data_IF_620987334183
#
_entry.id   IF_620987334183
#
_cell.length_a   1.000
_cell.length_b   1.000
_cell.length_c   1.000
_cell.angle_alpha   90.00
_cell.angle_beta   90.00
_cell.angle_gamma   90.00
#
_symmetry.space_group_name_H-M   'P 1'
#
loop_
_entity.id
_entity.type
_entity.pdbx_description
1 polymer ?
#
# COMPACT_ATOMS: atom_id res chain seq x y z
N UNK A 1 -4.75 2.94 -1.40
CA UNK A 1 -3.61 3.57 -2.43
C UNK A 1 -2.99 4.56 -1.81
N UNK A 2 -3.26 4.56 -0.10
CA UNK A 2 -3.16 6.36 0.31
C UNK A 2 -1.42 6.53 0.11
N UNK A 3 -0.40 5.34 0.52
CA UNK A 3 0.73 5.16 0.67
C UNK A 3 1.59 5.77 -1.02
N UNK A 4 0.74 5.05 -1.67
CA UNK A 4 1.35 5.27 -3.47
C UNK A 4 1.18 6.69 -3.68
N UNK A 5 -0.10 7.04 -3.44
CA UNK A 5 -0.37 8.57 -3.98
C UNK A 5 0.01 9.43 -3.05
N UNK A 6 0.38 9.17 -2.17
CA UNK A 6 0.89 10.29 -1.21
C UNK A 6 3.10 10.19 -1.44
N UNK A 7 3.47 9.07 -1.64
CA UNK A 7 4.68 9.18 -2.11
C UNK A 7 4.92 9.50 -3.37
N UNK A 8 4.10 9.17 -4.56
CA UNK A 8 3.99 10.11 -5.62
C UNK A 8 4.56 10.99 -5.73
N UNK A 9 3.75 11.74 -5.02
CA UNK A 9 3.32 12.83 -4.80
C UNK A 9 4.60 13.86 -4.62
N UNK A 10 5.69 13.13 -3.24
CA UNK A 10 6.48 13.43 -2.91
C UNK A 10 7.71 13.60 -4.20
N UNK A 11 7.32 12.26 -4.29
CA UNK A 11 8.49 12.03 -6.06
C UNK A 11 8.40 13.01 -6.93
N UNK A 12 7.08 13.40 -7.38
CA UNK A 12 6.68 14.17 -8.27
C UNK A 12 6.87 16.06 -7.78
N UNK A 13 7.05 16.12 -6.85
CA UNK A 13 7.32 17.50 -6.26
C UNK A 13 8.38 17.43 -5.77
N UNK A 14 9.67 16.48 -5.25
CA UNK A 14 10.77 16.92 -4.76
C UNK A 14 12.29 15.77 -5.62
N UNK A 15 11.45 15.22 -6.50
CA UNK A 15 12.30 14.39 -7.23
C UNK A 15 12.59 13.45 -6.76
N UNK A 16 13.47 12.21 -7.40
CA UNK A 16 13.63 10.58 -7.03
C UNK A 16 14.57 10.98 -5.66
N UNK A 17 13.75 10.90 -4.46
CA UNK A 17 15.12 10.74 -2.85
C UNK A 17 15.96 9.68 -3.49
N UNK A 18 16.88 10.15 -2.61
CA UNK A 18 17.89 8.97 -2.21
C UNK A 18 17.26 7.77 -1.24
N UNK A 19 17.61 6.98 -1.47
CA UNK A 19 17.14 5.63 -0.87
C UNK A 19 18.30 4.44 -0.57
N UNK A 20 18.30 3.84 0.16
CA UNK A 20 18.73 2.27 0.56
C UNK A 20 18.19 1.61 -0.10
N UNK A 21 18.73 0.47 -0.52
CA UNK A 21 18.52 -0.85 -1.49
C UNK A 21 16.86 -1.32 -0.32
N UNK A 22 17.18 -1.25 0.74
CA UNK A 22 16.24 -1.51 2.15
C UNK A 22 14.78 -0.61 1.70
N UNK A 23 15.27 0.39 1.83
CA UNK A 23 14.03 1.19 1.80
C UNK A 23 13.73 1.43 0.43
N UNK A 24 14.31 1.16 -0.51
CA UNK A 24 13.40 0.83 -1.81
C UNK A 24 12.51 -0.56 -2.09
N UNK A 25 12.99 -1.25 -1.41
CA UNK A 25 12.74 -2.87 -1.14
C UNK A 25 11.48 -2.20 -0.58
N UNK A 26 11.07 -1.86 0.84
CA UNK A 26 9.71 -1.26 1.58
C UNK A 26 9.15 -0.90 1.19
N UNK A 27 9.45 0.07 0.62
CA UNK A 27 8.55 1.28 -0.92
C UNK A 27 7.76 0.23 -1.83
N UNK A 28 8.19 -0.44 -2.26
CA UNK A 28 7.97 -1.39 -3.57
C UNK A 28 6.85 -2.25 -2.77
N UNK A 29 7.48 -2.60 -1.92
CA UNK A 29 6.48 -3.99 -1.28
C UNK A 29 5.38 -3.34 -0.71
N UNK A 30 4.94 -1.97 -0.41
CA UNK A 30 3.88 -1.24 0.29
C UNK A 30 2.95 -1.01 -1.08
N UNK A 31 3.69 -0.41 -2.10
CA UNK A 31 3.41 -0.27 -3.83
C UNK A 31 2.34 -1.78 -3.99
N UNK A 32 3.20 -2.70 -3.75
CA UNK A 32 2.48 -4.14 -4.18
C UNK A 32 1.46 -4.82 -3.56
N UNK A 33 1.32 -4.63 -2.22
CA UNK A 33 0.11 -4.45 -1.12
C UNK A 33 -0.83 -3.99 -1.54
N UNK A 34 -0.84 -2.42 -1.76
CA UNK A 34 -2.00 -1.57 -2.02
C UNK A 34 -2.23 -1.92 -3.42
N UNK A 35 -1.90 -2.18 -4.28
CA UNK A 35 -2.26 -2.57 -5.78
C UNK A 35 -2.96 -3.98 -5.79
N UNK A 36 -2.58 -4.78 -4.90
CA UNK A 36 -3.27 -5.89 -4.49
C UNK A 36 -5.21 -5.76 -4.04
N UNK A 37 -4.56 -5.01 -2.17
CA UNK A 37 -5.84 -4.80 -2.34
C UNK A 37 -7.21 -3.82 -2.79
N UNK A 38 -6.55 -2.94 -3.66
CA UNK A 38 -7.19 -2.34 -4.99
C UNK A 38 -7.63 -3.02 -5.83
N UNK A 39 -7.11 -3.85 -6.21
CA UNK A 39 -7.88 -5.43 -7.06
C UNK A 39 -8.95 -5.92 -6.68
N UNK A 40 -8.51 -6.61 -5.35
CA UNK A 40 -9.47 -7.14 -4.62
C UNK A 40 -10.75 -6.47 -4.28
N UNK A 41 -10.67 -5.12 -3.68
CA UNK A 41 -11.95 -4.29 -3.71
C UNK A 41 -12.44 -3.86 -4.96
N UNK A 42 -12.02 -3.66 -5.96
CA UNK A 42 -12.40 -3.47 -7.80
C UNK A 42 -13.29 -5.07 -8.21
N UNK A 43 -12.70 -6.11 -7.35
CA UNK A 43 -13.40 -7.22 -7.89
C UNK A 43 -14.75 -7.54 -6.98
N UNK A 44 -14.20 -7.21 -5.52
CA UNK A 44 -15.71 -7.08 -4.82
C UNK A 44 -16.91 -6.10 -4.94
N UNK A 45 -16.83 -4.99 -5.11
CA UNK A 45 -17.17 -4.05 -5.86
C UNK A 45 -18.37 -4.30 -7.34
N UNK A 46 -17.53 -5.44 -7.94
CA UNK A 46 -18.11 -6.03 -9.31
C UNK A 46 -18.96 -7.41 -8.41
N UNK A 47 -18.94 -7.14 -7.68
CA UNK A 47 -19.74 -8.60 -7.25
C UNK A 47 -20.30 -8.19 -5.89
N UNK A 48 -20.63 -7.15 -5.91
CA UNK A 48 -21.58 -6.29 -5.05
C UNK A 48 -23.21 -7.28 -4.94
N UNK A 49 -23.61 -7.70 -4.17
CA UNK A 49 -25.01 -7.87 -3.66
C UNK A 49 -25.47 -9.53 -4.08
N UNK A 50 -23.90 -10.18 -4.58
CA UNK A 50 -23.91 -11.68 -4.66
C UNK A 50 -23.15 -12.29 -3.47
N UNK A 51 -23.25 -13.41 -3.70
CA UNK A 51 -22.94 -14.42 -2.70
C UNK A 51 -21.49 -14.54 -2.73
N UNK A 52 -20.77 -14.01 -3.84
CA UNK A 52 -19.44 -14.57 -3.93
C UNK A 52 -18.77 -12.90 -3.68
N UNK A 53 -19.38 -12.00 -3.16
CA UNK A 53 -18.42 -10.74 -2.73
C UNK A 53 -17.96 -11.19 -1.65
N UNK A 54 -18.12 -12.23 -0.67
CA UNK A 54 -17.20 -13.17 0.64
C UNK A 54 -16.28 -13.63 0.39
N UNK A 55 -16.12 -14.36 -1.08
CA UNK A 55 -15.04 -15.03 -1.38
C UNK A 55 -13.59 -14.94 -1.26
N UNK A 56 -13.51 -13.39 -1.02
CA UNK A 56 -12.33 -12.49 -1.25
C UNK A 56 -11.75 -11.78 0.41
N UNK A 57 -12.78 -12.42 1.15
CA UNK A 57 -12.86 -11.24 2.52
C UNK A 57 -11.61 -12.10 3.39
N UNK A 58 -11.28 -13.25 3.05
CA UNK A 58 -9.79 -13.77 4.07
C UNK A 58 -8.81 -13.21 3.27
N UNK A 59 -8.68 -13.17 1.74
CA UNK A 59 -7.50 -12.93 1.54
C UNK A 59 -7.28 -11.51 1.47
N UNK A 60 -8.04 -10.63 1.43
CA UNK A 60 -8.44 -9.01 1.77
C UNK A 60 -7.58 -9.30 3.37
N UNK A 61 -8.24 -10.11 4.07
CA UNK A 61 -7.61 -9.49 5.86
C UNK A 61 -6.33 -10.04 5.67
N UNK A 62 -5.74 -11.28 5.08
CA UNK A 62 -4.09 -11.27 4.78
C UNK A 62 -2.81 -10.42 4.14
N UNK A 63 -3.54 -9.57 3.37
CA UNK A 63 -3.25 -8.93 2.33
C UNK A 63 -2.82 -7.60 3.06
N UNK A 64 -4.00 -7.28 4.15
CA UNK A 64 -4.06 -5.94 4.59
C UNK A 64 -3.26 -6.02 6.11
N UNK A 65 -3.14 -7.24 6.60
CA UNK A 65 -2.37 -7.50 7.83
C UNK A 65 -0.85 -7.19 7.17
N UNK A 66 -0.69 -8.08 6.12
CA UNK A 66 0.79 -7.71 5.87
C UNK A 66 0.93 -5.71 5.52
N UNK A 67 0.46 -5.15 4.58
CA UNK A 67 0.46 -3.87 4.99
C UNK A 67 0.45 -3.18 5.88
N UNK A 68 -0.28 -3.65 6.90
CA UNK A 68 0.31 -3.37 8.25
C UNK A 68 1.26 -3.60 9.09
N UNK A 69 1.73 -4.56 8.53
CA UNK A 69 3.08 -5.37 9.56
C UNK A 69 4.11 -4.28 8.83
N UNK A 70 4.44 -3.95 7.95
CA UNK A 70 5.50 -2.82 6.90
C UNK A 70 5.03 -1.76 7.59
N UNK A 71 4.05 -0.96 7.41
CA UNK A 71 3.30 -0.05 7.77
C UNK A 71 3.83 0.53 9.06
N UNK A 72 3.38 -0.72 10.12
CA UNK A 72 3.13 -0.70 11.62
C UNK A 72 0.97 0.52 11.61
N UNK A 73 0.61 0.36 10.43
CA UNK A 73 -0.32 1.06 10.59
C UNK A 73 -0.25 2.81 10.65
N UNK A 74 0.59 3.36 10.09
CA UNK A 74 0.87 4.92 10.49
C UNK A 74 0.50 5.22 9.16
N UNK A 75 0.30 6.49 9.29
CA UNK A 75 -0.29 7.57 8.31
C UNK A 75 1.22 7.72 6.84
N UNK A 76 0.69 8.00 5.93
CA UNK A 76 2.27 8.12 5.12
C UNK A 76 3.22 8.98 5.30
N UNK A 77 2.68 10.23 6.29
CA UNK A 77 3.39 11.35 6.53
C UNK A 77 4.43 10.49 7.98
N UNK A 78 3.97 9.79 8.75
CA UNK A 78 5.10 9.03 9.35
C UNK A 78 5.52 8.23 9.33
N UNK A 79 5.30 7.66 7.92
CA UNK A 79 5.90 6.94 7.36
C UNK A 79 7.35 7.13 6.88
N UNK A 80 7.11 8.30 5.99
CA UNK A 80 8.29 9.00 5.21
C UNK A 80 9.51 8.86 5.80
N UNK A 81 9.58 9.06 7.42
CA UNK A 81 11.22 9.44 7.86
C UNK A 81 11.66 7.87 8.08
N UNK A 82 10.89 6.74 7.46
CA UNK A 82 11.63 5.33 7.57
C UNK A 82 12.30 5.42 6.44
N UNK A 83 11.41 5.76 5.32
CA UNK A 83 11.39 5.43 4.37
C UNK A 83 12.54 6.60 3.17
N UNK A 84 12.31 7.86 3.49
CA UNK A 84 13.16 8.96 2.84
C UNK A 84 13.98 9.71 3.64
N UNK A 85 15.80 9.40 3.43
CA UNK A 85 16.63 10.22 4.58
C UNK A 85 16.41 11.52 4.05
N UNK A 86 16.41 12.54 4.60
CA UNK A 86 16.30 14.26 4.90
C UNK A 86 17.60 14.45 4.63
#
# INVERSE_FOLDING_TARGET
MIYTKYFSGLIAQYGRPNMSDTQFRLLMNIVHLEGRLEGINTIKRKLEGTREAHRFDIEYFNVHKKLTELTGNLPPESLKSRLFVT
#
